data_IF_830083079898
#
_entry.id   IF_830083079898
#
_cell.length_a   1.000
_cell.length_b   1.000
_cell.length_c   1.000
_cell.angle_alpha   90.00
_cell.angle_beta   90.00
_cell.angle_gamma   90.00
#
_symmetry.space_group_name_H-M   'P 1'
#
loop_
_entity.id
_entity.type
_entity.pdbx_description
1 polymer ?
#
# COMPACT_ATOMS: atom_id res chain seq x y z
N UNK A 1 12.23 -21.69 -1.69
CA UNK A 1 12.34 -20.64 -2.79
C UNK A 1 13.26 -20.32 -2.55
N UNK A 2 14.61 -19.62 -3.77
CA UNK A 2 14.94 -18.56 -3.10
C UNK A 2 15.12 -17.64 -2.91
N UNK A 3 15.67 -17.32 -1.77
CA UNK A 3 14.79 -15.48 -1.46
C UNK A 3 14.94 -14.31 -2.30
N UNK A 4 14.56 -13.66 -2.83
CA UNK A 4 13.94 -12.85 -4.01
C UNK A 4 13.43 -11.67 -3.36
N UNK A 5 14.38 -10.54 -3.15
CA UNK A 5 14.12 -9.19 -3.09
C UNK A 5 13.07 -8.67 -3.68
N UNK A 6 12.33 -8.34 -2.69
CA UNK A 6 11.38 -7.13 -3.91
C UNK A 6 10.18 -8.10 -5.03
N UNK A 7 9.48 -9.11 -4.99
CA UNK A 7 9.63 -9.55 -6.00
C UNK A 7 8.29 -8.91 -6.86
N UNK A 8 9.08 -9.40 -7.69
CA UNK A 8 7.92 -8.73 -9.24
C UNK A 8 6.80 -9.63 -9.08
N UNK A 9 5.06 -8.78 -9.88
CA UNK A 9 4.06 -9.58 -9.78
C UNK A 9 4.53 -10.84 -10.85
N UNK A 10 3.85 -12.42 -10.59
CA UNK A 10 4.03 -12.99 -11.21
C UNK A 10 2.82 -12.64 -12.42
N UNK A 11 2.79 -13.88 -13.50
CA UNK A 11 1.94 -13.43 -14.75
C UNK A 11 0.63 -13.60 -13.82
N UNK A 12 0.17 -14.28 -13.08
CA UNK A 12 -0.83 -14.25 -12.53
C UNK A 12 -1.80 -13.25 -11.51
N UNK A 13 -0.67 -12.69 -11.02
CA UNK A 13 -0.53 -11.81 -10.25
C UNK A 13 -0.80 -10.78 -11.07
N UNK A 14 -0.54 -10.51 -12.11
CA UNK A 14 -0.95 -9.08 -13.23
C UNK A 14 -2.42 -9.58 -13.66
N UNK A 15 -3.14 -10.79 -14.34
CA UNK A 15 -4.05 -10.68 -14.40
C UNK A 15 -4.79 -10.84 -13.57
N UNK A 16 -4.50 -10.73 -12.57
CA UNK A 16 -5.46 -10.52 -11.20
C UNK A 16 -5.59 -8.81 -10.77
N UNK A 17 -4.36 -8.18 -11.19
CA UNK A 17 -4.37 -6.66 -11.13
C UNK A 17 -5.20 -5.93 -12.72
N UNK A 18 -5.30 -6.86 -13.56
CA UNK A 18 -5.90 -5.65 -14.78
C UNK A 18 -7.36 -6.63 -14.83
N UNK A 19 -7.96 -7.93 -13.58
CA UNK A 19 -9.34 -8.21 -13.65
C UNK A 19 -9.77 -6.97 -12.61
N UNK A 20 -8.85 -5.71 -12.05
CA UNK A 20 -9.23 -4.63 -11.69
C UNK A 20 -9.99 -3.50 -11.71
N UNK A 21 -9.51 -3.49 -13.16
CA UNK A 21 -9.82 -2.50 -14.15
C UNK A 21 -11.36 -2.34 -14.68
N UNK A 22 -12.29 -3.27 -14.52
CA UNK A 22 -13.54 -2.79 -14.36
C UNK A 22 -14.18 -2.56 -13.50
N UNK A 23 -13.90 -2.74 -11.99
CA UNK A 23 -14.09 -2.00 -11.20
C UNK A 23 -13.50 -0.47 -11.20
N UNK A 24 -11.98 0.16 -11.45
CA UNK A 24 -11.04 0.93 -11.49
C UNK A 24 -11.95 2.14 -12.06
N UNK A 25 -12.47 1.24 -13.19
CA UNK A 25 -12.94 2.38 -14.19
C UNK A 25 -14.27 3.27 -13.54
N UNK A 26 -14.97 2.78 -12.58
CA UNK A 26 -15.82 3.25 -12.16
C UNK A 26 -15.47 4.20 -10.89
N UNK A 27 -14.25 4.26 -10.65
CA UNK A 27 -14.03 5.26 -9.57
C UNK A 27 -12.90 6.10 -10.15
N UNK A 28 -13.01 7.39 -9.38
CA UNK A 28 -12.06 8.82 -10.21
C UNK A 28 -11.59 8.90 -8.84
N UNK A 29 -10.08 8.47 -8.21
CA UNK A 29 -9.30 8.75 -7.67
C UNK A 29 -8.59 9.82 -7.89
N UNK A 30 -8.39 11.09 -6.74
CA UNK A 30 -7.37 12.34 -6.99
C UNK A 30 -6.03 11.91 -6.85
N UNK A 31 -5.92 10.91 -6.11
CA UNK A 31 -4.41 9.97 -5.15
C UNK A 31 -4.05 8.87 -5.46
N UNK A 32 -3.41 8.41 -5.70
CA UNK A 32 -2.61 6.79 -5.55
C UNK A 32 -1.80 6.86 -4.42
N UNK A 33 -2.12 6.45 -3.61
CA UNK A 33 -0.83 6.25 -2.48
C UNK A 33 -0.15 4.29 -3.04
N UNK A 34 0.84 4.49 -2.90
CA UNK A 34 0.87 3.00 -3.11
C UNK A 34 2.10 2.36 -2.12
N UNK A 35 2.53 1.24 -1.48
CA UNK A 35 3.74 0.49 -1.04
C UNK A 35 4.51 0.74 -2.35
N UNK A 36 5.94 1.16 -1.38
CA UNK A 36 7.29 0.95 -2.54
C UNK A 36 7.12 -0.05 -2.70
N UNK A 37 7.18 -1.56 -2.36
CA UNK A 37 7.11 -2.69 -2.93
C UNK A 37 6.51 -3.36 -3.96
N UNK A 38 7.17 -3.48 -4.54
CA UNK A 38 7.11 -3.34 -6.59
C UNK A 38 5.55 -4.81 -6.48
N UNK A 39 5.20 -5.29 -6.09
CA UNK A 39 4.34 -6.07 -6.40
C UNK A 39 2.69 -5.26 -6.02
N UNK A 40 2.97 -4.54 -5.19
CA UNK A 40 1.86 -3.49 -4.44
C UNK A 40 1.37 -2.33 -5.72
N UNK A 41 2.80 -1.78 -5.99
CA UNK A 41 3.17 -0.48 -6.73
C UNK A 41 2.44 -1.02 -7.99
N UNK A 42 2.80 -2.44 -8.62
CA UNK A 42 2.72 -2.87 -9.89
C UNK A 42 0.90 -3.36 -9.97
N UNK A 43 0.75 -3.43 -9.01
CA UNK A 43 -0.91 -3.94 -8.98
C UNK A 43 -2.06 -2.62 -9.35
N UNK A 44 -1.52 -1.39 -8.26
CA UNK A 44 -1.91 0.22 -8.61
C UNK A 44 -2.43 0.42 -10.15
N UNK A 45 -1.09 0.33 -10.45
CA UNK A 45 0.14 0.82 -11.96
C UNK A 45 -1.26 -0.11 -12.80
N UNK A 46 -1.47 -1.35 -12.70
CA UNK A 46 -2.35 -1.99 -13.36
C UNK A 46 -3.55 -1.86 -13.70
N UNK A 47 -4.27 -1.67 -12.59
CA UNK A 47 -5.57 -1.61 -12.02
C UNK A 47 -5.81 -0.02 -12.39
N UNK A 48 -5.43 0.60 -12.27
CA UNK A 48 -6.04 1.73 -12.20
C UNK A 48 -5.31 2.64 -13.55
N UNK A 49 -4.74 2.37 -14.31
CA UNK A 49 -4.36 2.72 -16.05
C UNK A 49 -4.42 3.52 -16.13
N UNK A 50 -6.36 3.45 -16.25
CA UNK A 50 -6.67 5.00 -16.56
C UNK A 50 -6.41 6.02 -16.21
N UNK A 51 -5.94 6.41 -15.33
CA UNK A 51 -5.53 7.72 -14.63
C UNK A 51 -3.66 7.69 -14.02
N UNK A 52 -3.24 6.63 -14.62
CA UNK A 52 -1.99 7.16 -14.59
C UNK A 52 -1.04 8.11 -15.21
N UNK A 53 -0.91 9.33 -14.90
CA UNK A 53 -0.60 10.46 -15.21
C UNK A 53 -1.26 11.34 -15.15
N UNK A 54 -2.52 11.36 -14.59
CA UNK A 54 -3.37 12.36 -14.96
C UNK A 54 -3.20 12.82 -13.00
N UNK A 55 -3.32 11.35 -12.32
CA UNK A 55 -3.20 11.76 -11.11
C UNK A 55 -1.81 11.85 -10.27
N UNK A 56 -1.67 12.21 -8.99
CA UNK A 56 -0.79 11.89 -8.32
C UNK A 56 -0.68 10.55 -7.90
N UNK A 57 0.59 9.74 -8.03
CA UNK A 57 0.70 8.71 -7.46
C UNK A 57 2.14 8.71 -6.47
N UNK A 58 1.74 8.15 -5.37
CA UNK A 58 2.88 8.52 -4.51
C UNK A 58 3.17 7.08 -3.36
N UNK A 59 4.48 7.18 -3.23
CA UNK A 59 5.48 5.86 -2.76
C UNK A 59 5.20 5.97 -1.07
N UNK A 60 4.84 5.16 0.01
CA UNK A 60 4.48 5.60 1.34
C UNK A 60 4.62 4.29 2.20
N UNK A 61 6.03 4.53 2.62
CA UNK A 61 6.49 3.37 3.17
C UNK A 61 5.30 2.44 4.72
N UNK A 62 4.77 3.69 5.42
CA UNK A 62 3.95 3.19 5.98
C UNK A 62 2.74 1.94 5.89
N UNK A 63 2.44 2.04 4.29
CA UNK A 63 1.52 1.02 3.58
C UNK A 63 2.58 -0.35 3.48
N UNK A 64 3.58 -0.30 3.50
CA UNK A 64 4.24 -1.79 3.79
C UNK A 64 3.86 -3.03 3.63
N UNK A 65 4.22 -4.24 3.43
CA UNK A 65 3.07 -5.64 4.63
C UNK A 65 4.29 -5.35 6.06
N UNK A 66 4.40 -6.15 6.51
CA UNK A 66 5.22 -6.76 7.43
C UNK A 66 6.17 -6.63 7.13
N UNK A 67 7.28 -5.61 7.83
CA UNK A 67 8.82 -5.51 7.60
C UNK A 67 9.63 -6.37 8.51
N UNK A 68 11.12 -6.87 7.46
CA UNK A 68 12.20 -7.74 8.20
C UNK A 68 11.88 -9.18 8.33
N UNK A 69 13.31 -9.76 8.06
CA UNK A 69 13.37 -11.08 7.74
C UNK A 69 13.11 -11.99 6.73
N UNK A 70 12.10 -11.66 6.29
CA UNK A 70 11.66 -11.56 4.28
C UNK A 70 12.21 -11.04 3.85
N UNK A 71 13.23 -11.44 3.15
CA UNK A 71 13.66 -10.76 1.69
C UNK A 71 12.82 -10.11 0.74
N UNK A 72 11.58 -11.11 0.90
CA UNK A 72 10.37 -10.60 -0.48
C UNK A 72 9.50 -9.07 0.43
N UNK A 73 10.01 -8.59 1.29
CA UNK A 73 9.34 -7.25 2.57
C UNK A 73 10.54 -6.47 1.95
N UNK A 74 11.98 -6.91 1.97
CA UNK A 74 13.08 -5.95 1.41
C UNK A 74 12.59 -4.50 0.51
N UNK A 75 12.51 -3.43 0.08
CA UNK A 75 12.23 -2.95 -1.06
C UNK A 75 13.18 -2.65 -1.60
N UNK A 76 13.57 -2.45 -3.14
CA UNK A 76 14.74 -2.12 -4.09
C UNK A 76 14.74 -0.26 -3.81
N UNK A 77 16.14 -0.28 -3.74
CA UNK A 77 16.30 1.28 -3.61
C UNK A 77 15.51 2.24 -4.24
N UNK A 78 15.31 3.46 -3.99
CA UNK A 78 14.21 4.43 -4.40
C UNK A 78 14.82 4.84 -6.10
N UNK A 79 16.44 4.65 -6.16
CA UNK A 79 16.92 4.64 -7.52
C UNK A 79 16.27 3.70 -8.51
N UNK A 80 16.29 2.44 -8.56
CA UNK A 80 16.19 1.74 -8.85
C UNK A 80 14.48 1.56 -8.82
N UNK A 81 14.13 1.80 -8.06
CA UNK A 81 12.44 1.66 -7.97
C UNK A 81 11.51 2.84 -9.01
N UNK A 82 12.29 4.19 -8.79
CA UNK A 82 11.98 5.43 -9.97
C UNK A 82 12.80 4.72 -11.49
N UNK A 83 13.48 3.40 -12.17
CA UNK A 83 13.76 3.27 -12.93
C UNK A 83 12.80 2.53 -13.50
N UNK A 84 12.01 1.62 -12.47
CA UNK A 84 11.25 1.00 -12.83
C UNK A 84 9.35 1.27 -12.97
N UNK A 85 9.58 2.58 -12.02
CA UNK A 85 7.97 3.35 -12.13
C UNK A 85 8.63 4.89 -11.85
N UNK A 86 8.39 5.56 -12.54
CA UNK A 86 8.77 6.89 -13.22
C UNK A 86 7.93 7.38 -13.01
N UNK A 87 6.95 7.04 -12.78
CA UNK A 87 5.47 7.98 -12.63
C UNK A 87 4.81 8.08 -10.96
N UNK A 88 5.52 7.02 -10.34
CA UNK A 88 5.61 7.22 -8.77
C UNK A 88 6.71 8.46 -8.32
N UNK A 89 5.74 9.35 -7.16
CA UNK A 89 6.66 9.97 -6.61
C UNK A 89 6.90 9.50 -5.19
N UNK A 90 8.10 9.20 -5.17
CA UNK A 90 9.29 8.47 -3.45
C UNK A 90 9.46 10.10 -3.21
N UNK A 91 9.42 11.00 -3.18
CA UNK A 91 9.67 12.19 -2.28
C UNK A 91 9.56 11.94 -0.54
N UNK A 92 8.41 11.22 0.27
CA UNK A 92 8.22 10.55 1.19
C UNK A 92 9.24 9.57 1.49
N UNK A 93 9.44 9.05 1.12
CA UNK A 93 10.60 8.39 1.41
C UNK A 93 12.38 8.62 1.24
N UNK A 94 12.54 8.76 3.30
CA UNK A 94 13.69 9.46 3.95
C UNK A 94 15.63 8.95 3.31
N UNK A 95 15.08 7.74 2.93
CA UNK A 95 16.49 7.09 2.50
C UNK A 95 16.16 6.10 0.80
N UNK A 96 17.34 6.37 0.25
CA UNK A 96 17.63 5.90 -1.27
C UNK A 96 17.60 4.32 -0.68
N UNK A 97 18.07 3.67 0.03
CA UNK A 97 18.20 2.40 0.61
C UNK A 97 16.78 1.84 1.67
N UNK A 98 16.72 0.68 1.88
CA UNK A 98 15.60 -0.09 2.91
C UNK A 98 16.29 0.14 4.21
N UNK A 99 16.32 1.10 4.82
CA UNK A 99 16.80 1.08 6.33
C UNK A 99 15.50 0.78 7.40
N UNK A 100 14.73 0.34 7.04
CA UNK A 100 13.19 0.33 7.88
C UNK A 100 13.30 -1.68 7.89
N UNK A 101 14.17 -2.64 6.86
CA UNK A 101 14.05 -4.02 6.72
C UNK A 101 15.47 -4.09 7.60
N UNK A 102 15.04 -5.18 8.26
CA UNK A 102 16.54 -6.16 8.98
C UNK A 102 16.56 -7.28 9.21
N UNK A 103 17.60 -8.20 8.62
CA UNK A 103 17.49 -9.50 8.42
C UNK A 103 17.05 -10.32 9.70
N UNK A 104 17.73 -10.06 10.77
CA UNK A 104 17.66 -10.26 12.31
C UNK A 104 16.44 -9.93 13.34
N UNK A 105 15.59 -9.26 12.65
CA UNK A 105 14.28 -8.70 13.41
C UNK A 105 12.87 -8.50 12.40
N UNK A 106 12.18 -8.91 12.70
CA UNK A 106 10.95 -9.22 12.22
C UNK A 106 9.85 -7.99 13.13
N UNK A 107 9.62 -7.22 12.25
CA UNK A 107 8.69 -5.82 12.86
C UNK A 107 7.46 -6.71 13.48
N UNK A 108 6.97 -5.65 14.94
CA UNK A 108 6.62 -6.67 16.06
C UNK A 108 5.05 -5.85 15.30
N UNK A 109 3.78 -6.99 15.77
CA UNK A 109 2.46 -6.39 15.61
C UNK A 109 1.83 -5.12 16.16
N UNK A 110 2.64 -4.58 17.37
CA UNK A 110 2.74 -3.27 17.78
C UNK A 110 2.92 -2.04 16.97
N UNK A 111 4.38 -2.58 16.10
CA UNK A 111 4.81 -1.66 14.75
C UNK A 111 4.21 -1.30 13.77
N UNK A 112 3.36 -2.06 13.17
CA UNK A 112 2.60 -2.20 11.77
C UNK A 112 1.29 -1.93 12.58
N UNK A 113 0.70 -1.85 13.66
CA UNK A 113 -0.52 -0.85 13.89
C UNK A 113 -0.01 0.50 14.06
N UNK A 114 1.40 1.18 14.72
CA UNK A 114 1.94 2.37 14.95
C UNK A 114 2.02 2.84 13.54
N UNK A 115 2.25 2.45 12.66
CA UNK A 115 2.84 2.53 10.84
C UNK A 115 1.01 2.82 10.43
N UNK A 116 0.26 1.75 10.72
CA UNK A 116 -1.02 1.74 10.36
C UNK A 116 -1.66 3.28 10.81
N UNK A 117 -1.65 3.73 12.02
CA UNK A 117 -1.91 4.15 12.53
C UNK A 117 -1.42 6.00 11.93
N UNK A 118 -0.10 5.59 11.98
CA UNK A 118 0.56 7.48 11.41
C UNK A 118 0.31 7.60 9.92
N UNK A 119 0.21 6.09 8.74
CA UNK A 119 -0.24 6.51 7.84
C UNK A 119 -1.85 7.12 7.99
N UNK A 120 -2.63 6.82 8.49
CA UNK A 120 -3.99 6.93 8.51
C UNK A 120 -4.01 8.67 9.17
N UNK A 121 -3.22 8.90 10.03
CA UNK A 121 -2.98 10.37 10.64
C UNK A 121 -2.26 11.40 9.54
N UNK A 122 -1.22 10.77 8.37
CA UNK A 122 -0.95 11.80 7.19
C UNK A 122 -2.23 11.99 6.36
N UNK A 123 -3.22 10.69 6.02
CA UNK A 123 -3.86 10.42 4.82
C UNK A 123 -4.88 11.77 5.38
N UNK A 124 -5.40 11.75 6.93
CA UNK A 124 -6.19 13.00 7.40
C UNK A 124 -6.44 14.44 6.89
N UNK A 125 -4.58 14.68 6.76
CA UNK A 125 -4.14 15.99 6.17
C UNK A 125 -4.12 16.28 5.13
N UNK A 126 -5.14 15.15 4.43
CA UNK A 126 -4.62 15.43 2.93
C UNK A 126 -5.97 15.80 2.73
N UNK A 127 -6.17 16.76 1.27
CA UNK A 127 -7.58 17.36 0.56
C UNK A 127 -8.56 16.58 -0.39
N UNK A 128 -7.36 15.50 -1.01
CA UNK A 128 -8.05 14.15 -1.54
C UNK A 128 -9.23 13.61 -1.20
N UNK A 129 -10.20 13.30 -1.79
CA UNK A 129 -12.06 12.86 -1.06
C UNK A 129 -11.73 11.57 -1.27
N UNK A 130 -11.06 10.99 -2.93
CA UNK A 130 -10.92 9.73 -2.74
C UNK A 130 -9.65 9.03 -3.52
N UNK A 131 -9.19 8.47 -2.66
CA UNK A 131 -8.08 8.15 -2.51
C UNK A 131 -7.96 6.51 -2.71
N UNK A 132 -6.68 6.33 -3.74
CA UNK A 132 -6.51 4.62 -3.42
C UNK A 132 -5.28 3.95 -2.50
N UNK A 133 -5.52 3.24 -2.06
CA UNK A 133 -4.31 2.48 -1.16
C UNK A 133 -3.98 1.13 -1.74
N UNK A 134 -2.75 1.06 -2.38
CA UNK A 134 -2.42 -0.31 -2.91
C UNK A 134 -1.51 -1.32 -1.69
N UNK A 135 -1.86 -1.85 -1.00
CA UNK A 135 -1.20 -2.16 0.04
C UNK A 135 -1.55 -3.71 0.66
N UNK A 136 -0.68 -4.37 1.06
CA UNK A 136 -0.61 -5.79 1.48
C UNK A 136 -1.40 -6.44 2.94
N UNK A 137 -2.00 -7.59 2.47
CA UNK A 137 -2.49 -8.10 3.35
C UNK A 137 -2.94 -8.48 4.93
N UNK A 138 -1.52 -8.45 5.26
CA UNK A 138 -1.36 -8.37 6.47
C UNK A 138 -1.32 -6.77 6.99
N UNK A 139 -1.25 -5.58 6.65
CA UNK A 139 -1.15 -4.51 6.86
C UNK A 139 -2.45 -3.80 6.82
N UNK A 140 -3.19 -4.67 5.99
CA UNK A 140 -4.85 -4.47 5.51
C UNK A 140 -5.80 -4.92 6.89
N UNK A 141 -5.13 -6.34 7.19
CA UNK A 141 -5.65 -6.77 8.38
C UNK A 141 -5.54 -6.11 9.67
N UNK A 142 -4.22 -5.31 9.83
CA UNK A 142 -4.14 -4.80 10.71
C UNK A 142 -4.57 -3.48 11.12
N UNK A 143 -4.99 -3.04 10.17
CA UNK A 143 -5.64 -1.46 9.91
C UNK A 143 -6.94 -1.49 10.36
N UNK A 144 -8.06 -2.47 9.55
CA UNK A 144 -9.36 -2.91 9.66
C UNK A 144 -9.83 -3.36 11.56
N UNK A 145 -8.86 -4.04 11.97
CA UNK A 145 -8.95 -4.65 13.04
C UNK A 145 -8.48 -4.34 14.32
N UNK A 146 -7.24 -3.44 14.10
CA UNK A 146 -6.15 -2.48 15.71
C UNK A 146 -6.54 -0.82 15.43
N UNK A 147 -6.68 -0.21 14.12
CA UNK A 147 -6.75 1.12 14.03
C UNK A 147 -8.14 1.72 13.50
N UNK A 148 -8.94 0.90 12.65
CA UNK A 148 -10.20 1.55 13.14
C UNK A 148 -11.20 1.19 13.40
N UNK A 149 -11.86 1.67 13.69
CA UNK A 149 -13.48 1.28 14.34
C UNK A 149 -14.07 0.79 13.29
N UNK A 150 -14.64 -0.11 12.81
CA UNK A 150 -15.36 -0.29 11.84
C UNK A 150 -16.46 -1.50 12.06
N UNK A 151 -17.81 -1.44 12.00
CA UNK A 151 -18.92 -2.01 11.88
C UNK A 151 -19.22 -3.44 11.07
N UNK A 152 -18.55 -3.02 9.89
CA UNK A 152 -18.23 -4.34 8.56
C UNK A 152 -17.25 -5.34 8.78
N UNK A 153 -17.62 -6.35 9.34
CA UNK A 153 -17.02 -7.88 9.76
C UNK A 153 -16.38 -8.29 8.60
N UNK A 154 -16.78 -8.05 7.56
CA UNK A 154 -16.22 -8.13 6.20
C UNK A 154 -14.52 -7.58 5.99
N UNK A 155 -14.89 -6.20 6.20
CA UNK A 155 -13.46 -5.33 6.26
C UNK A 155 -12.31 -5.96 7.25
N UNK A 156 -12.77 -6.90 8.21
CA UNK A 156 -11.84 -7.17 9.29
C UNK A 156 -11.41 -8.71 8.89
N UNK A 157 -11.39 -8.98 7.85
CA UNK A 157 -11.38 -10.37 7.25
C UNK A 157 -10.07 -9.82 6.29
N UNK A 158 -8.96 -11.19 5.76
CA UNK A 158 -8.42 -11.01 5.42
C UNK A 158 -8.36 -11.15 3.72
N UNK A 159 -8.20 -9.88 3.06
CA UNK A 159 -7.61 -9.35 1.70
C UNK A 159 -6.86 -10.57 0.87
N UNK A 160 -7.89 -11.03 -0.49
CA UNK A 160 -7.65 -11.60 -1.03
C UNK A 160 -6.74 -11.23 -1.93
N UNK A 161 -5.58 -11.80 -2.95
CA UNK A 161 -4.45 -11.12 -3.87
C UNK A 161 -5.52 -10.65 -4.86
N UNK A 162 -5.26 -9.87 -5.16
CA UNK A 162 -6.11 -8.70 -6.52
C UNK A 162 -7.40 -8.88 -5.86
N UNK A 163 -7.40 -8.53 -4.89
CA UNK A 163 -9.19 -8.14 -4.36
C UNK A 163 -8.87 -6.05 -3.88
N UNK A 164 -10.02 -5.80 -4.11
CA UNK A 164 -9.94 -4.25 -4.01
C UNK A 164 -11.78 -3.92 -2.80
N UNK A 165 -11.26 -3.07 -2.01
CA UNK A 165 -12.59 -3.00 -1.29
C UNK A 165 -12.65 -1.24 -1.31
N UNK A 166 -13.35 -0.50 -1.61
CA UNK A 166 -14.08 0.20 -1.39
C UNK A 166 -14.96 1.09 0.00
N UNK A 167 -14.28 2.07 0.42
CA UNK A 167 -14.63 2.28 2.44
C UNK A 167 -14.39 3.44 2.05
N UNK A 168 -15.84 4.32 3.10
CA UNK A 168 -16.06 5.61 3.42
C UNK A 168 -15.27 5.07 4.89
N UNK A 169 -14.39 6.75 4.97
CA UNK A 169 -13.68 6.91 6.33
C UNK A 169 -13.84 8.19 6.88
N UNK A 170 -14.15 8.11 7.84
CA UNK A 170 -14.81 9.37 8.76
C UNK A 170 -13.49 9.94 9.70
N UNK A 171 -13.31 11.07 10.09
CA UNK A 171 -12.48 11.47 10.96
C UNK A 171 -13.62 11.81 12.29
N UNK A 172 -13.53 11.41 13.37
CA UNK A 172 -13.90 11.83 14.51
C UNK A 172 -12.71 12.39 15.57
N UNK A 173 -13.19 14.14 15.99
CA UNK A 173 -12.39 14.49 17.19
C UNK A 173 -12.76 13.84 18.38
N UNK A 174 -11.88 12.95 19.29
CA UNK A 174 -12.83 12.55 20.72
C UNK A 174 -13.07 14.23 21.50
N UNK A 175 -14.04 14.96 21.20
CA UNK A 175 -14.22 16.13 22.19
C UNK A 175 -13.56 15.60 23.33
N UNK A 176 -13.18 16.22 24.59
CA UNK A 176 -12.80 16.38 25.74
C UNK A 176 -13.68 16.64 26.53
#
# INVERSE_FOLDING_TARGET
MPEVVDPPLTELGRQQAAGLQNRAVDLSPSLIVVSPLSRATKTALIAFEHVVGEVPIIAHEDTREKIGVHTCDMRHSVREAKVEYPTVDYSLLQSDVDDLWSADKRESSQGVSDRAYSFMEWLRTRPEEEVVVASHSGWLLTLFNTVLTCDCEDLKTWFATGEMRSVLISYSDISE
#
